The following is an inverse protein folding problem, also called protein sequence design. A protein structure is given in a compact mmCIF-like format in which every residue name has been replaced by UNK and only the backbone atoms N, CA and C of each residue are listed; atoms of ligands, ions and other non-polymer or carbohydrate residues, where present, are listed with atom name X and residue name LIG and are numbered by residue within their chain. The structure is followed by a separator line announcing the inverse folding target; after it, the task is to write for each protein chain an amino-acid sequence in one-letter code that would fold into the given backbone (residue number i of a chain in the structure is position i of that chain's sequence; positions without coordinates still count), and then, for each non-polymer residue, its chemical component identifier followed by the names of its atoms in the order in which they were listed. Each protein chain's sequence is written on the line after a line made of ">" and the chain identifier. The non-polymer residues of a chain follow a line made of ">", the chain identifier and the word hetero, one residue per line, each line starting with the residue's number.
data_IF_218432029332
#
_entry.id   IF_218432029332
#
_cell.length_a   1.000
_cell.length_b   1.000
_cell.length_c   1.000
_cell.angle_alpha   90.00
_cell.angle_beta   90.00
_cell.angle_gamma   90.00
#
_symmetry.space_group_name_H-M   'P 1'
#
loop_
_entity.id
_entity.type
_entity.pdbx_description
1 polymer ?
#
# COMPACT_ATOMS: atom_id res chain seq x y z
N UNK A 1 -2.24 -15.21 -30.05
CA UNK A 1 -1.37 -15.10 -28.77
C UNK A 1 -2.16 -13.88 -28.14
N UNK A 2 -1.67 -13.62 -26.63
CA UNK A 2 -2.10 -11.96 -26.14
C UNK A 2 -0.91 -11.69 -25.62
N UNK A 3 -0.58 -10.50 -25.96
CA UNK A 3 0.71 -9.70 -25.54
C UNK A 3 0.78 -9.07 -24.23
N UNK A 4 0.94 -8.92 -23.53
CA UNK A 4 1.07 -8.37 -22.17
C UNK A 4 2.51 -7.86 -21.32
N UNK A 5 2.33 -6.93 -21.53
CA UNK A 5 3.18 -5.79 -21.21
C UNK A 5 2.67 -5.36 -19.84
N UNK A 6 3.59 -5.92 -18.14
CA UNK A 6 3.90 -5.15 -16.96
C UNK A 6 4.62 -4.10 -17.00
N UNK A 7 4.30 -3.22 -16.60
CA UNK A 7 5.13 -1.48 -16.28
C UNK A 7 4.38 -0.98 -15.05
N UNK A 8 5.00 -1.63 -13.65
CA UNK A 8 4.72 -1.31 -12.62
C UNK A 8 5.41 -0.31 -12.39
N UNK A 9 5.27 0.69 -11.77
CA UNK A 9 5.84 2.19 -11.50
C UNK A 9 6.26 1.87 -9.62
N UNK A 10 5.33 1.27 -8.80
CA UNK A 10 5.88 1.00 -7.61
C UNK A 10 6.10 -0.33 -7.66
N UNK A 11 7.40 -0.64 -7.45
CA UNK A 11 7.89 -1.75 -7.63
C UNK A 11 7.98 -2.46 -6.06
N UNK A 12 8.35 -2.26 -5.62
CA UNK A 12 8.03 -2.42 -4.24
C UNK A 12 6.55 -2.81 -3.87
N UNK A 13 5.84 -2.72 -4.61
CA UNK A 13 4.27 -3.55 -4.89
C UNK A 13 4.45 -4.57 -5.35
N UNK A 14 5.49 -5.43 -6.03
CA UNK A 14 5.48 -6.11 -7.33
C UNK A 14 4.01 -7.42 -6.67
N UNK A 15 3.86 -7.60 -5.54
CA UNK A 15 3.45 -8.58 -4.81
C UNK A 15 1.73 -8.60 -5.29
N UNK A 16 1.57 -7.13 -5.40
CA UNK A 16 0.16 -6.95 -6.36
C UNK A 16 0.16 -7.37 -7.39
N UNK A 17 1.18 -7.71 -8.50
CA UNK A 17 1.06 -8.69 -10.10
C UNK A 17 1.31 -9.59 -9.85
N UNK A 18 2.54 -10.06 -9.24
CA UNK A 18 3.77 -11.31 -8.91
C UNK A 18 2.89 -12.86 -9.08
N UNK A 19 1.75 -12.70 -9.22
CA UNK A 19 0.95 -13.63 -9.03
C UNK A 19 0.30 -14.22 -10.41
N UNK A 20 0.01 -12.89 -11.10
CA UNK A 20 -0.67 -12.40 -12.25
C UNK A 20 0.20 -13.10 -13.39
N UNK A 21 1.54 -12.05 -12.82
CA UNK A 21 2.63 -12.48 -14.23
C UNK A 21 3.30 -13.85 -14.34
N UNK A 22 3.61 -14.42 -13.31
CA UNK A 22 3.80 -15.80 -12.97
C UNK A 22 2.57 -16.87 -13.61
N UNK A 23 1.52 -16.80 -13.68
CA UNK A 23 0.68 -17.32 -14.01
C UNK A 23 0.43 -17.43 -15.69
N UNK A 24 0.61 -15.76 -16.09
CA UNK A 24 0.49 -15.66 -17.64
C UNK A 24 1.40 -16.29 -18.21
N UNK A 25 3.01 -16.38 -17.95
CA UNK A 25 4.51 -16.28 -18.02
C UNK A 25 4.08 -18.04 -18.25
N UNK A 26 3.68 -18.58 -17.63
CA UNK A 26 2.92 -20.23 -17.85
C UNK A 26 1.60 -20.90 -18.50
N UNK A 27 1.08 -19.93 -19.54
CA UNK A 27 0.06 -19.87 -19.67
C UNK A 27 0.45 -19.59 -21.81
N UNK A 28 0.13 -20.70 -22.72
CA UNK A 28 0.71 -20.50 -23.94
C UNK A 28 -0.22 -19.53 -24.61
N UNK A 29 -1.38 -19.02 -24.23
CA UNK A 29 -2.33 -18.31 -24.80
C UNK A 29 -1.55 -16.80 -24.49
N UNK A 30 -0.64 -16.75 -23.42
CA UNK A 30 -0.37 -14.87 -23.57
C UNK A 30 1.93 -15.07 -23.95
N UNK A 31 1.80 -13.77 -24.38
CA UNK A 31 3.45 -13.45 -24.35
C UNK A 31 3.66 -12.19 -23.60
N UNK A 32 4.12 -12.71 -22.47
CA UNK A 32 4.44 -11.34 -21.52
C UNK A 32 5.52 -11.01 -20.95
N UNK A 33 5.85 -9.54 -21.05
CA UNK A 33 7.44 -8.90 -20.52
C UNK A 33 6.97 -8.43 -19.06
N UNK A 34 7.76 -7.93 -18.38
CA UNK A 34 8.46 -6.80 -17.54
C UNK A 34 8.67 -5.63 -17.92
N UNK A 35 8.73 -4.69 -18.11
CA UNK A 35 9.26 -3.38 -17.78
C UNK A 35 9.60 -2.46 -17.09
N UNK A 36 10.55 -1.79 -16.89
CA UNK A 36 10.91 -0.62 -15.81
C UNK A 36 10.99 0.34 -16.60
N UNK A 37 10.49 2.01 -15.83
CA UNK A 37 10.65 2.71 -16.16
C UNK A 37 11.87 4.04 -14.90
N UNK A 38 11.50 4.82 -15.61
CA UNK A 38 11.98 6.17 -14.69
C UNK A 38 10.26 6.51 -13.95
N UNK A 39 10.73 7.02 -12.41
CA UNK A 39 9.63 7.72 -11.87
C UNK A 39 10.09 8.91 -10.79
N UNK A 40 9.14 10.03 -10.55
CA UNK A 40 8.98 10.74 -9.58
C UNK A 40 8.02 10.11 -8.34
N UNK A 41 8.53 10.10 -7.56
CA UNK A 41 7.68 9.86 -6.14
C UNK A 41 8.17 11.74 -5.43
N UNK A 42 6.55 11.50 -4.40
CA UNK A 42 6.98 12.91 -3.77
C UNK A 42 8.32 13.23 -3.50
N UNK A 43 8.79 14.50 -3.21
CA UNK A 43 10.35 14.97 -2.76
C UNK A 43 11.34 14.58 -3.96
N UNK A 44 11.17 13.80 -4.86
CA UNK A 44 12.36 13.71 -5.80
C UNK A 44 11.82 15.11 -6.79
N UNK A 45 13.44 15.58 -7.13
CA UNK A 45 13.75 16.59 -7.97
C UNK A 45 13.01 16.53 -9.51
N UNK A 46 13.63 15.10 -9.81
CA UNK A 46 13.43 14.47 -11.24
C UNK A 46 13.06 13.27 -11.54
N UNK A 47 12.87 12.82 -12.31
CA UNK A 47 12.32 11.33 -12.71
C UNK A 47 13.35 10.28 -12.65
N UNK A 48 13.51 9.51 -11.91
CA UNK A 48 15.13 8.90 -11.45
C UNK A 48 14.29 6.86 -11.52
N UNK A 49 14.89 6.23 -10.60
CA UNK A 49 14.72 5.06 -9.91
C UNK A 49 14.41 3.46 -11.17
N UNK A 50 14.80 4.16 -12.02
CA UNK A 50 14.32 2.74 -13.15
C UNK A 50 15.78 1.69 -12.86
N UNK A 51 16.85 1.71 -12.79
CA UNK A 51 17.98 1.18 -12.22
C UNK A 51 17.71 0.27 -11.14
N UNK A 52 17.23 0.69 -10.37
CA UNK A 52 16.89 0.10 -9.11
C UNK A 52 15.60 -0.63 -8.89
N UNK A 53 14.72 -0.42 -9.78
CA UNK A 53 13.62 -1.08 -10.21
C UNK A 53 13.84 -2.33 -10.75
N UNK A 54 14.72 -1.92 -12.03
CA UNK A 54 15.25 -3.30 -12.26
C UNK A 54 16.04 -4.23 -11.33
N UNK A 55 16.92 -3.58 -10.59
CA UNK A 55 17.48 -4.78 -9.92
C UNK A 55 16.71 -4.92 -9.05
N UNK A 56 15.54 -4.30 -8.43
CA UNK A 56 15.26 -5.17 -7.10
C UNK A 56 14.40 -6.13 -8.18
N UNK A 57 13.71 -6.35 -9.10
CA UNK A 57 12.95 -7.29 -9.85
C UNK A 57 13.87 -8.55 -9.99
N UNK A 58 15.15 -8.04 -10.78
CA UNK A 58 16.19 -9.23 -10.59
C UNK A 58 16.30 -9.80 -9.76
N UNK A 59 16.96 -9.29 -8.90
CA UNK A 59 17.21 -9.86 -6.88
C UNK A 59 16.13 -10.68 -6.79
N UNK A 60 14.72 -10.39 -7.30
CA UNK A 60 13.40 -11.61 -6.99
C UNK A 60 13.41 -12.53 -8.25
N UNK A 61 14.04 -12.70 -9.34
CA UNK A 61 13.97 -13.07 -10.33
C UNK A 61 13.04 -13.32 -11.25
N UNK A 62 12.27 -12.31 -11.24
CA UNK A 62 11.71 -11.53 -12.50
C UNK A 62 12.38 -10.93 -13.71
N UNK A 63 12.37 -11.44 -15.32
CA UNK A 63 12.83 -11.17 -16.18
C UNK A 63 12.31 -9.96 -16.75
N UNK A 64 13.12 -8.78 -16.93
CA UNK A 64 12.71 -7.54 -17.19
C UNK A 64 13.55 -6.71 -17.74
N UNK A 65 13.25 -5.69 -18.16
CA UNK A 65 13.81 -5.35 -19.25
C UNK A 65 13.46 -3.52 -18.75
N UNK A 66 14.38 -2.50 -18.73
CA UNK A 66 14.96 -1.34 -18.93
C UNK A 66 13.99 -0.70 -20.29
N UNK A 67 13.59 -0.03 -20.19
CA UNK A 67 12.80 1.16 -21.68
C UNK A 67 13.53 1.62 -21.87
N UNK A 68 14.59 1.99 -22.96
CA UNK A 68 15.15 3.24 -23.09
C UNK A 68 13.99 4.13 -23.73
N UNK A 69 13.21 3.91 -24.19
CA UNK A 69 11.86 4.72 -24.81
C UNK A 69 10.40 4.23 -24.93
N UNK A 70 9.46 4.63 -25.35
CA UNK A 70 7.83 4.38 -25.43
C UNK A 70 8.44 3.76 -26.30
N UNK A 71 8.70 3.86 -27.75
CA UNK A 71 8.74 3.28 -28.78
C UNK A 71 9.00 1.61 -28.96
N UNK A 72 9.77 0.94 -28.04
CA UNK A 72 10.16 0.13 -27.28
C UNK A 72 8.78 -0.97 -26.91
N UNK A 73 8.32 -0.01 -26.24
CA UNK A 73 6.92 -0.68 -25.32
C UNK A 73 5.64 -1.09 -26.69
N UNK A 74 5.93 0.18 -27.30
CA UNK A 74 5.31 -0.08 -28.92
C UNK A 74 5.35 -1.27 -30.03
N UNK A 75 6.83 -1.35 -30.32
CA UNK A 75 7.16 -2.37 -31.02
C UNK A 75 7.02 -3.86 -30.46
N UNK A 76 6.79 -3.86 -29.16
CA UNK A 76 6.33 -5.18 -28.39
C UNK A 76 4.79 -5.03 -28.90
N UNK A 77 3.98 -3.97 -28.97
CA UNK A 77 2.47 -4.27 -29.54
C UNK A 77 1.89 -4.69 -28.42
N UNK A 78 1.74 -4.39 -26.86
CA UNK A 78 0.54 -5.51 -26.29
C UNK A 78 -0.59 -5.03 -26.38
N UNK A 79 -1.52 -6.30 -26.21
CA UNK A 79 -3.08 -6.12 -26.25
C UNK A 79 -3.62 -5.54 -24.74
N UNK A 80 -2.73 -5.69 -23.86
CA UNK A 80 -2.58 -4.92 -22.67
C UNK A 80 -1.45 -4.32 -21.29
N UNK A 81 -1.45 -3.48 -21.10
CA UNK A 81 -0.26 -2.80 -20.56
C UNK A 81 -1.06 -2.83 -18.94
N UNK A 82 -0.47 -3.48 -18.07
CA UNK A 82 -0.41 -3.89 -16.34
C UNK A 82 -0.03 -2.34 -15.73
N UNK A 83 -1.02 -1.80 -15.06
CA UNK A 83 -0.05 -1.14 -13.76
C UNK A 83 -0.70 -0.79 -13.15
N UNK A 84 0.23 -0.50 -11.66
CA UNK A 84 -0.67 -0.62 -10.40
C UNK A 84 -0.51 0.33 -9.55
N UNK A 85 0.02 1.69 -10.13
CA UNK A 85 -0.38 3.37 -9.77
C UNK A 85 -0.71 3.97 -10.22
N UNK A 86 -1.87 5.19 -9.51
CA UNK A 86 -2.87 5.27 -10.41
C UNK A 86 -2.62 6.80 -10.47
N UNK A 87 -1.25 7.11 -9.85
CA UNK A 87 -1.27 8.92 -10.37
C UNK A 87 -0.34 9.10 -11.21
N UNK A 88 -0.55 10.20 -12.26
CA UNK A 88 -0.35 10.47 -13.17
C UNK A 88 0.82 11.32 -13.35
N UNK A 89 1.12 12.42 -12.14
CA UNK A 89 2.16 12.98 -12.21
C UNK A 89 3.81 12.14 -11.68
N UNK A 90 3.57 11.31 -11.56
CA UNK A 90 4.67 10.66 -11.14
C UNK A 90 5.13 9.43 -12.83
N UNK A 91 4.45 9.28 -13.51
CA UNK A 91 5.31 8.50 -14.30
C UNK A 91 5.28 10.09 -15.32
N UNK A 92 6.56 9.54 -16.41
CA UNK A 92 7.23 10.24 -18.00
C UNK A 92 5.62 10.28 -18.33
N UNK A 93 5.26 11.44 -19.66
CA UNK A 93 4.24 12.17 -19.94
C UNK A 93 3.80 10.88 -21.23
N UNK A 94 5.13 10.38 -21.81
CA UNK A 94 5.05 9.18 -22.39
C UNK A 94 4.16 7.26 -22.13
N UNK A 95 4.64 7.58 -20.54
CA UNK A 95 3.61 6.47 -19.76
C UNK A 95 2.61 6.71 -19.35
N UNK A 96 1.98 7.71 -19.35
CA UNK A 96 1.12 8.18 -18.55
C UNK A 96 -0.24 7.62 -19.83
N UNK A 97 -1.36 7.25 -18.68
CA UNK A 97 -2.55 6.65 -19.22
C UNK A 97 -2.76 7.13 -20.55
N UNK A 98 -2.77 8.50 -20.78
CA UNK A 98 -3.64 9.47 -21.79
C UNK A 98 -2.49 8.61 -23.25
N UNK A 99 -1.46 8.28 -22.86
CA UNK A 99 -0.18 8.14 -23.89
C UNK A 99 -0.27 6.70 -23.86
N UNK A 100 -1.11 6.09 -23.24
CA UNK A 100 -0.85 4.23 -23.45
C UNK A 100 -2.15 3.83 -24.01
N UNK A 101 -3.17 4.76 -23.89
CA UNK A 101 -4.23 4.57 -24.10
C UNK A 101 -4.33 4.18 -25.74
N UNK A 102 -3.35 5.30 -26.44
CA UNK A 102 -3.07 5.37 -27.57
C UNK A 102 -3.25 3.99 -28.79
N UNK A 103 -2.22 3.51 -27.94
CA UNK A 103 -2.00 1.51 -28.32
C UNK A 103 -2.01 0.55 -27.50
N UNK A 104 -2.51 0.45 -26.40
CA UNK A 104 -2.72 -0.95 -25.54
C UNK A 104 -4.21 -0.36 -24.31
N UNK A 105 -4.52 -1.61 -24.49
CA UNK A 105 -5.47 -1.50 -22.98
C UNK A 105 -4.98 -1.32 -22.33
N UNK A 106 -5.18 -0.68 -21.38
CA UNK A 106 -4.68 -0.31 -20.05
C UNK A 106 -5.89 -1.65 -19.20
N UNK A 107 -5.11 -2.01 -18.02
CA UNK A 107 -5.42 -3.26 -16.78
C UNK A 107 -4.85 -2.67 -15.69
N UNK A 108 -5.53 -2.26 -14.79
CA UNK A 108 -5.39 -1.62 -13.50
C UNK A 108 -5.25 -2.35 -12.08
N UNK A 109 -4.39 -3.19 -11.32
CA UNK A 109 -4.30 -3.64 -10.47
C UNK A 109 -3.89 -2.61 -9.14
N UNK A 110 -4.39 -2.24 -7.85
CA UNK A 110 -4.14 -1.46 -7.21
C UNK A 110 -2.86 -1.98 -6.32
N UNK A 111 -1.73 -1.01 -6.04
CA UNK A 111 -0.67 -1.56 -5.36
C UNK A 111 -0.83 -1.51 -3.70
N UNK A 112 -2.08 -0.71 -3.39
CA UNK A 112 -2.11 -0.68 -1.91
C UNK A 112 -2.79 -1.99 -1.63
N UNK A 113 -3.37 -2.14 -0.27
CA UNK A 113 -3.68 -3.61 0.10
C UNK A 113 -5.45 -3.63 0.64
N UNK A 114 -5.61 -2.11 1.48
CA UNK A 114 -7.17 -2.35 1.65
C UNK A 114 -7.60 -0.72 1.75
N UNK A 115 -9.09 -0.87 1.01
CA UNK A 115 -9.36 0.86 1.40
C UNK A 115 -9.88 1.49 2.26
N UNK A 116 -9.01 1.80 3.23
CA UNK A 116 -9.29 2.13 4.79
C UNK A 116 -9.74 3.18 4.94
N UNK A 117 -9.81 4.25 4.41
CA UNK A 117 -10.00 5.95 4.92
C UNK A 117 -10.82 6.53 3.77
N UNK A 118 -11.95 6.97 4.46
CA UNK A 118 -13.26 8.39 3.98
C UNK A 118 -12.36 9.28 3.73
N UNK A 119 -12.44 10.25 2.97
CA UNK A 119 -11.75 11.90 3.10
C UNK A 119 -12.47 12.20 3.75
N UNK A 120 -11.92 13.70 4.09
CA UNK A 120 -12.78 14.75 5.05
C UNK A 120 -14.50 14.91 4.97
N UNK A 121 -13.78 15.18 3.55
CA UNK A 121 -15.19 15.40 2.36
C UNK A 121 -15.87 14.62 1.56
N UNK A 122 -15.22 13.47 1.41
CA UNK A 122 -16.34 12.79 0.95
C UNK A 122 -17.16 11.60 1.56
N UNK A 123 -18.40 11.01 1.21
CA UNK A 123 -18.68 10.30 2.53
C UNK A 123 -18.62 8.87 1.59
N UNK A 124 -18.21 7.20 2.49
CA UNK A 124 -17.50 6.05 1.79
C UNK A 124 -16.43 6.02 1.50
N UNK A 125 -15.87 5.30 0.30
CA UNK A 125 -14.72 5.09 -0.40
C UNK A 125 -14.06 6.13 -0.69
N UNK A 126 -12.81 6.82 -0.40
CA UNK A 126 -12.27 8.05 -0.90
C UNK A 126 -11.84 8.37 -2.32
N UNK A 127 -12.55 9.52 -2.88
CA UNK A 127 -11.80 9.44 -4.07
C UNK A 127 -10.74 8.77 -5.01
N UNK A 128 -9.67 9.39 -4.24
CA UNK A 128 -8.72 8.91 -4.80
C UNK A 128 -8.43 7.55 -5.05
N UNK A 129 -9.35 6.82 -4.64
CA UNK A 129 -9.19 5.04 -5.27
C UNK A 129 -10.07 4.79 -5.83
N UNK A 130 -11.11 5.92 -6.85
CA UNK A 130 -11.69 5.42 -8.21
C UNK A 130 -12.10 6.51 -8.84
N UNK A 131 -11.11 7.66 -8.76
CA UNK A 131 -11.58 8.99 -9.64
C UNK A 131 -10.34 9.35 -9.92
N UNK A 132 -9.09 8.25 -10.45
CA UNK A 132 -7.80 8.86 -11.02
C UNK A 132 -8.10 8.68 -12.63
N UNK A 133 -7.17 9.38 -13.33
CA UNK A 133 -7.13 9.47 -15.23
C UNK A 133 -6.92 8.14 -15.47
N UNK A 134 -5.99 7.52 -14.73
CA UNK A 134 -5.47 5.39 -14.78
C UNK A 134 -6.86 4.54 -14.89
N UNK A 135 -7.66 5.62 -14.01
CA UNK A 135 -8.89 4.46 -13.49
C UNK A 135 -9.97 4.81 -14.68
N UNK A 136 -10.49 6.19 -15.33
CA UNK A 136 -10.82 6.88 -15.98
C UNK A 136 -11.02 5.81 -17.61
N UNK A 137 -9.18 5.98 -17.82
CA UNK A 137 -8.84 5.31 -19.30
C UNK A 137 -8.73 3.79 -18.95
N UNK A 138 -8.73 3.11 -17.97
CA UNK A 138 -8.67 1.94 -18.18
C UNK A 138 -10.04 1.05 -18.87
N UNK A 139 -9.06 0.08 -19.72
CA UNK A 139 -10.29 -1.12 -20.06
C UNK A 139 -10.44 -2.30 -19.33
N UNK A 140 -9.79 -2.28 -17.92
CA UNK A 140 -9.75 -3.26 -17.46
C UNK A 140 -9.50 -2.94 -15.83
N UNK A 141 -10.32 -3.01 -14.51
CA UNK A 141 -9.81 -2.73 -13.16
C UNK A 141 -10.46 -3.83 -12.38
N UNK A 142 -9.10 -3.96 -11.41
CA UNK A 142 -9.62 -5.30 -10.47
C UNK A 142 -9.50 -4.77 -9.36
N UNK A 143 -10.67 -4.74 -8.72
CA UNK A 143 -11.01 -4.11 -6.92
C UNK A 143 -10.83 -5.36 -6.51
N UNK A 144 -10.33 -4.94 -4.80
CA UNK A 144 -10.17 -6.17 -3.81
C UNK A 144 -11.36 -5.99 -3.32
N UNK A 145 -12.02 -5.04 -3.10
CA UNK A 145 -13.27 -4.87 -2.27
C UNK A 145 -14.62 -4.40 -3.03
N UNK A 146 -15.61 -5.14 -2.53
CA UNK A 146 -17.05 -4.37 -3.06
C UNK A 146 -17.23 -2.96 -3.23
N UNK A 147 -16.80 -2.43 -1.90
CA UNK A 147 -17.58 -1.04 -2.09
C UNK A 147 -16.42 -0.11 -2.79
N UNK A 148 -15.73 -0.50 -3.48
CA UNK A 148 -14.70 0.37 -4.52
C UNK A 148 -15.28 -0.32 -5.59
N UNK A 149 -15.33 -0.93 -6.23
CA UNK A 149 -16.53 -1.74 -7.38
C UNK A 149 -18.29 -0.57 -7.44
N UNK A 150 -18.26 -0.26 -6.34
CA UNK A 150 -20.01 -0.15 -6.27
C UNK A 150 -18.88 1.70 -6.06
N UNK A 151 -18.39 2.41 -5.86
CA UNK A 151 -17.71 4.13 -6.25
C UNK A 151 -17.96 3.91 -7.42
N UNK A 152 -16.83 3.17 -8.13
CA UNK A 152 -16.94 3.32 -10.00
C UNK A 152 -18.65 3.55 -10.02
N UNK A 153 -19.20 3.17 -9.99
CA UNK A 153 -20.77 3.52 -10.60
C UNK A 153 -21.21 4.99 -10.35
N UNK A 154 -20.40 5.74 -9.63
CA UNK A 154 -20.62 7.28 -9.42
C UNK A 154 -19.43 7.95 -10.63
N UNK A 155 -19.02 7.44 -11.63
CA UNK A 155 -18.35 7.68 -12.11
C UNK A 155 -18.73 7.71 -13.94
N UNK A 156 -18.50 8.71 -14.31
CA UNK A 156 -19.13 8.35 -15.97
C UNK A 156 -18.71 7.37 -16.69
N UNK A 157 -18.04 6.59 -16.62
CA UNK A 157 -17.99 5.20 -17.19
C UNK A 157 -18.58 4.72 -16.55
N UNK A 158 -19.14 4.44 -15.13
CA UNK A 158 -19.57 3.78 -14.54
C UNK A 158 -18.81 2.39 -13.96
N UNK A 159 -19.12 0.53 -13.49
CA UNK A 159 -18.85 -0.19 -13.26
C UNK A 159 -18.20 -1.26 -14.30
N UNK A 160 -18.76 -0.87 -15.42
CA UNK A 160 -18.61 -2.20 -16.46
C UNK A 160 -17.24 -2.76 -16.60
N UNK A 161 -16.77 -2.43 -16.56
CA UNK A 161 -14.95 -2.33 -16.74
C UNK A 161 -14.35 -3.16 -15.64
N UNK A 162 -14.82 -2.63 -14.62
CA UNK A 162 -14.65 -2.73 -13.32
C UNK A 162 -14.41 -4.29 -12.44
N UNK A 163 -14.13 -4.85 -11.80
CA UNK A 163 -13.83 -6.30 -12.22
C UNK A 163 -13.88 -6.79 -10.29
N UNK A 164 -14.45 -7.24 -9.80
CA UNK A 164 -14.20 -7.60 -8.32
C UNK A 164 -13.88 -8.69 -8.25
N UNK A 165 -12.32 -8.85 -8.05
CA UNK A 165 -10.98 -9.97 -8.04
C UNK A 165 -11.05 -10.60 -6.39
N UNK A 166 -10.77 -9.80 -5.42
CA UNK A 166 -10.27 -9.77 -4.19
C UNK A 166 -8.59 -9.43 -4.72
N UNK A 167 -7.59 -9.44 -3.61
CA UNK A 167 -6.41 -9.06 -3.63
C UNK A 167 -5.71 -9.70 -3.62
N UNK A 168 -4.55 -10.08 -5.23
CA UNK A 168 -2.97 -10.83 -5.15
C UNK A 168 -1.62 -10.70 -4.07
N UNK A 169 -1.92 -9.25 -3.64
CA UNK A 169 -1.26 -8.89 -2.83
C UNK A 169 -1.35 -9.66 -1.18
N UNK A 170 -3.14 -9.74 -0.84
CA UNK A 170 -3.29 -10.46 0.44
C UNK A 170 -3.32 -11.91 -0.13
N UNK A 171 -2.73 -12.18 -1.10
CA UNK A 171 -3.19 -13.69 -1.41
C UNK A 171 -1.32 -13.75 -1.09
N UNK A 172 -0.64 -13.47 -2.04
CA UNK A 172 0.51 -13.35 -1.48
C UNK A 172 1.18 -13.00 0.24
N UNK A 173 0.90 -11.74 0.59
CA UNK A 173 1.05 -12.29 2.24
C UNK A 173 0.72 -13.21 2.86
N UNK A 174 -0.61 -13.62 2.79
CA UNK A 174 -1.08 -14.98 3.18
C UNK A 174 -0.37 -15.87 3.16
N UNK A 175 0.53 -16.29 2.07
CA UNK A 175 1.11 -17.25 1.58
C UNK A 175 2.48 -16.94 2.20
N UNK A 176 3.20 -16.03 2.40
CA UNK A 176 4.27 -15.88 3.00
C UNK A 176 4.17 -16.22 4.41
N UNK A 177 3.34 -15.19 5.03
CA UNK A 177 3.22 -15.78 6.71
C UNK A 177 2.72 -17.14 7.13
N UNK A 178 2.21 -18.01 6.52
CA UNK A 178 1.94 -19.53 6.21
C UNK A 178 3.54 -19.93 6.42
N UNK A 179 4.75 -19.34 5.55
CA UNK A 179 5.43 -19.86 5.21
C UNK A 179 6.88 -19.72 6.04
N UNK A 180 6.90 -18.24 6.95
CA UNK A 180 7.25 -17.87 8.07
C UNK A 180 7.59 -18.98 9.04
N UNK A 181 8.87 -18.85 8.92
CA UNK A 181 9.59 -19.43 10.27
C UNK A 181 9.23 -19.17 11.39
N UNK A 182 8.39 -19.86 12.73
CA UNK A 182 9.16 -19.26 13.77
C UNK A 182 9.79 -19.27 14.42
N UNK A 183 10.69 -18.57 15.44
CA UNK A 183 11.96 -18.59 16.17
C UNK A 183 11.53 -18.69 17.33
N UNK A 184 12.31 -19.14 18.24
CA UNK A 184 12.31 -19.95 19.47
C UNK A 184 13.05 -18.34 20.33
N UNK A 185 12.37 -17.47 20.92
CA UNK A 185 12.63 -15.99 21.45
C UNK A 185 12.69 -16.45 23.22
N UNK A 186 13.92 -15.87 23.75
CA UNK A 186 13.76 -16.04 25.00
C UNK A 186 13.34 -14.48 25.67
N UNK A 187 12.82 -13.71 24.98
CA UNK A 187 12.35 -12.33 25.42
C UNK A 187 11.15 -11.93 24.83
N UNK A 188 9.87 -10.75 25.42
CA UNK A 188 8.70 -10.39 24.55
C UNK A 188 9.68 -9.48 23.64
N UNK A 189 8.98 -9.82 22.33
CA UNK A 189 9.10 -8.91 21.00
C UNK A 189 8.03 -7.79 21.10
N UNK A 190 8.37 -6.30 21.04
CA UNK A 190 7.26 -5.43 20.55
C UNK A 190 7.79 -5.10 19.15
N UNK A 191 6.79 -4.80 18.27
CA UNK A 191 7.10 -4.37 16.95
C UNK A 191 6.81 -3.55 17.49
N UNK A 192 7.41 -1.74 17.03
CA UNK A 192 6.60 -0.60 17.09
C UNK A 192 6.72 -0.15 15.49
N UNK A 193 5.82 0.35 15.30
CA UNK A 193 5.27 0.83 13.74
C UNK A 193 4.94 2.19 13.39
N UNK A 194 5.62 3.36 13.96
CA UNK A 194 5.06 4.27 13.38
C UNK A 194 4.85 5.08 12.07
N UNK A 195 3.93 5.71 11.86
CA UNK A 195 3.29 6.08 10.63
C UNK A 195 4.19 7.50 10.68
N UNK A 196 3.84 7.85 9.08
CA UNK A 196 4.64 9.68 9.14
C UNK A 196 3.58 10.82 8.35
N UNK A 197 2.46 10.21 8.05
CA UNK A 197 1.59 11.08 7.83
C UNK A 197 0.88 12.05 9.05
N UNK A 198 1.57 13.52 8.83
CA UNK A 198 0.80 14.68 9.55
C UNK A 198 0.22 15.66 9.05
N UNK A 199 -0.66 16.03 9.32
CA UNK A 199 -1.73 17.06 8.74
C UNK A 199 -3.05 17.00 8.52
N UNK A 200 -4.09 18.08 8.35
CA UNK A 200 -5.09 17.18 8.14
C UNK A 200 -5.76 17.29 6.64
N UNK A 201 -4.70 17.57 5.65
CA UNK A 201 -4.51 17.39 4.39
C UNK A 201 -4.52 16.05 3.67
N UNK A 202 -3.69 14.95 4.81
CA UNK A 202 -3.57 13.59 4.48
C UNK A 202 -4.14 13.31 5.43
N UNK A 203 -3.77 11.56 5.81
CA UNK A 203 -4.21 10.82 6.14
C UNK A 203 -4.50 11.27 8.02
N UNK A 204 -3.34 11.89 8.22
CA UNK A 204 -3.29 12.42 9.64
C UNK A 204 -2.53 11.18 10.92
N UNK A 205 -2.56 10.12 11.01
CA UNK A 205 -2.03 8.96 11.63
C UNK A 205 -1.25 9.17 12.56
N UNK A 206 -0.36 10.23 12.16
CA UNK A 206 1.25 9.83 12.75
C UNK A 206 1.26 10.24 13.93
N UNK A 207 1.56 9.54 15.01
CA UNK A 207 1.45 9.89 16.48
C UNK A 207 2.66 10.20 17.28
N UNK A 208 4.52 10.10 16.44
CA UNK A 208 5.64 9.23 16.81
C UNK A 208 5.90 11.05 17.50
N UNK A 209 6.35 12.19 17.20
CA UNK A 209 6.11 13.55 17.76
C UNK A 209 5.62 13.82 19.07
N UNK A 210 4.81 12.80 19.26
CA UNK A 210 3.86 13.42 20.64
C UNK A 210 4.68 11.65 21.69
N UNK A 211 5.16 11.09 21.44
CA UNK A 211 5.40 9.93 21.99
C UNK A 211 6.94 9.42 22.00
N UNK A 212 7.83 9.58 20.70
CA UNK A 212 9.07 8.67 20.94
C UNK A 212 9.73 9.28 21.57
N UNK A 213 9.70 10.52 22.76
CA UNK A 213 10.72 9.71 23.80
C UNK A 213 10.06 9.10 25.10
N UNK A 214 8.58 9.23 25.25
CA UNK A 214 8.07 8.26 26.43
C UNK A 214 8.31 6.96 26.07
N UNK A 215 8.55 6.46 24.56
CA UNK A 215 8.95 5.04 24.01
C UNK A 215 10.41 4.63 24.29
N UNK A 216 10.83 6.08 23.53
CA UNK A 216 12.59 5.43 23.91
C UNK A 216 12.89 5.54 25.69
N UNK A 217 11.82 6.24 27.06
CA UNK A 217 11.76 5.33 28.23
C UNK A 217 11.22 4.76 28.82
N UNK A 218 10.42 4.20 27.76
CA UNK A 218 9.79 2.82 27.95
C UNK A 218 10.76 1.50 27.53
N UNK A 219 11.45 2.17 26.49
CA UNK A 219 12.45 0.91 26.34
C UNK A 219 13.93 0.51 27.18
N UNK A 220 14.12 1.81 27.67
CA UNK A 220 15.48 1.83 29.01
C UNK A 220 14.69 1.03 30.04
N UNK A 221 13.16 0.97 30.48
CA UNK A 221 12.82 0.60 31.65
C UNK A 221 12.41 -0.48 31.31
N UNK A 222 12.58 -1.09 30.50
CA UNK A 222 12.07 -2.88 30.18
C UNK A 222 12.98 -3.36 29.33
N UNK A 223 14.59 -3.55 29.92
CA UNK A 223 15.20 -4.49 29.63
C UNK A 223 15.30 -5.83 29.05
N UNK A 224 14.18 -6.23 29.90
CA UNK A 224 13.33 -7.83 28.99
C UNK A 224 12.98 -7.90 28.29
N UNK A 225 12.74 -6.46 27.35
CA UNK A 225 11.78 -6.54 26.27
C UNK A 225 12.44 -6.39 24.91
N UNK A 226 12.50 -6.90 24.12
CA UNK A 226 13.13 -6.72 22.47
C UNK A 226 11.98 -5.49 21.88
N UNK A 227 12.36 -4.44 21.45
CA UNK A 227 11.39 -3.05 20.82
C UNK A 227 12.52 -3.33 19.54
N UNK A 228 11.59 -3.42 18.48
CA UNK A 228 11.84 -3.53 16.82
C UNK A 228 11.38 -2.15 16.53
N UNK A 229 11.93 -1.45 16.02
CA UNK A 229 11.48 -0.25 15.24
C UNK A 229 11.11 -0.16 13.99
N UNK A 230 10.15 0.00 13.40
CA UNK A 230 9.51 -0.56 12.04
C UNK A 230 9.05 0.60 11.04
N UNK A 231 9.67 1.89 11.44
CA UNK A 231 9.34 2.73 10.70
C UNK A 231 8.74 3.04 9.49
N UNK A 232 7.93 3.73 8.94
CA UNK A 232 7.37 3.84 7.72
C UNK A 232 8.31 4.51 7.01
N UNK A 233 8.98 3.93 5.66
CA UNK A 233 9.98 4.34 5.27
C UNK A 233 10.04 5.74 4.93
N UNK A 234 9.19 6.67 4.70
CA UNK A 234 9.41 7.97 4.78
C UNK A 234 8.81 9.01 6.39
N UNK A 235 9.15 8.23 7.14
CA UNK A 235 8.74 8.79 8.70
C UNK A 235 10.04 9.75 8.60
N UNK A 236 11.20 9.13 8.98
CA UNK A 236 12.24 10.29 9.25
C UNK A 236 12.61 11.19 8.57
N UNK A 237 12.59 11.33 7.04
CA UNK A 237 12.67 12.54 6.30
C UNK A 237 11.47 13.12 6.53
N UNK A 238 10.17 12.77 6.87
CA UNK A 238 8.81 13.71 6.43
C UNK A 238 9.23 15.10 8.17
N UNK A 239 9.65 13.87 9.07
CA UNK A 239 10.12 14.83 10.15
C UNK A 239 10.92 16.20 10.31
N UNK A 240 11.35 15.77 9.34
CA UNK A 240 12.05 16.99 8.77
C UNK A 240 11.89 17.90 7.88
N UNK A 241 11.30 17.32 6.76
CA UNK A 241 10.86 18.14 5.66
C UNK A 241 9.61 18.78 5.92
N UNK A 242 9.15 18.61 7.42
CA UNK A 242 7.81 18.90 7.68
C UNK A 242 7.68 19.86 8.72
N UNK A 243 9.24 20.38 9.37
CA UNK A 243 9.18 21.07 10.57
C UNK A 243 8.87 20.77 11.76
N UNK A 244 8.93 19.08 11.85
CA UNK A 244 7.78 18.62 12.95
C UNK A 244 8.66 18.24 14.40
N UNK A 245 10.53 18.05 13.41
CA UNK A 245 11.55 18.02 14.51
C UNK A 245 12.66 18.21 13.59
N UNK A 246 13.47 19.20 14.31
CA UNK A 246 15.13 19.28 14.14
C UNK A 246 15.95 18.14 13.03
N UNK A 247 16.48 18.54 11.73
CA UNK A 247 17.41 17.24 12.33
C UNK A 247 18.41 16.66 13.00
N UNK A 248 18.76 17.66 13.35
CA UNK A 248 19.70 17.60 14.80
C UNK A 248 19.09 16.90 15.82
N UNK A 249 17.94 17.08 16.14
CA UNK A 249 17.05 16.01 17.20
C UNK A 249 16.42 14.61 16.48
N UNK A 250 16.15 14.71 15.84
CA UNK A 250 16.30 13.25 14.78
C UNK A 250 17.41 12.46 15.11
N UNK A 251 18.70 12.95 14.64
CA UNK A 251 19.60 11.74 14.78
C UNK A 251 20.23 12.16 16.07
N UNK A 252 19.65 12.94 17.38
CA UNK A 252 19.79 12.44 18.64
C UNK A 252 19.20 11.53 19.13
N UNK A 253 17.97 11.53 18.79
CA UNK A 253 16.85 10.30 18.94
C UNK A 253 17.27 8.51 18.45
N UNK A 254 17.30 8.42 16.90
CA UNK A 254 18.24 7.87 16.80
C UNK A 254 19.55 7.36 17.24
N UNK A 255 19.95 7.92 17.48
CA UNK A 255 21.76 7.34 18.43
C UNK A 255 21.29 6.99 19.45
N UNK A 256 19.98 7.69 20.55
CA UNK A 256 20.16 7.35 21.70
C UNK A 256 19.09 5.91 21.59
N UNK A 257 18.25 5.56 20.96
CA UNK A 257 17.18 4.32 20.49
C UNK A 257 18.65 3.59 20.25
N UNK A 258 19.47 3.47 19.17
CA UNK A 258 20.43 2.36 18.94
C UNK A 258 21.28 2.07 19.72
N UNK A 259 21.77 2.83 20.74
CA UNK A 259 22.53 2.28 22.19
C UNK A 259 21.94 1.55 23.20
N UNK A 260 20.48 1.30 22.67
CA UNK A 260 20.08 0.44 24.01
C UNK A 260 20.26 -1.14 23.58
N UNK A 261 20.87 -1.68 24.53
CA UNK A 261 20.59 -3.19 23.93
C UNK A 261 19.71 -4.25 23.81
N UNK A 262 18.65 -3.89 23.84
CA UNK A 262 17.15 -4.33 23.78
C UNK A 262 16.50 -4.00 22.55
N UNK A 263 16.76 -2.52 22.25
CA UNK A 263 16.30 -1.90 20.49
C UNK A 263 17.33 -2.49 19.44
N UNK A 264 16.24 -2.32 18.59
CA UNK A 264 16.58 -2.12 17.09
C UNK A 264 16.18 -1.68 15.72
N UNK A 265 16.35 -1.44 14.76
CA UNK A 265 15.93 -0.85 13.63
C UNK A 265 15.61 -1.51 12.35
N UNK A 266 14.35 -1.79 12.26
CA UNK A 266 13.93 -2.64 10.80
C UNK A 266 13.33 -1.95 9.68
N UNK A 267 14.18 -1.93 8.04
CA UNK A 267 14.22 -1.00 7.58
C UNK A 267 13.96 -1.57 6.41
N UNK A 268 13.59 -3.01 6.47
CA UNK A 268 13.43 -4.04 5.29
C UNK A 268 12.54 -3.99 5.07
N UNK A 269 11.90 -4.41 3.34
CA UNK A 269 10.63 -4.30 2.83
C UNK A 269 10.01 -5.96 2.99
N UNK A 270 10.66 -6.83 3.57
CA UNK A 270 9.88 -7.94 3.84
C UNK A 270 9.65 -7.96 5.41
N UNK A 271 8.58 -7.44 5.72
CA UNK A 271 8.36 -7.88 7.33
C UNK A 271 7.40 -8.78 7.82
N UNK A 272 7.29 -9.48 6.81
CA UNK A 272 6.55 -10.84 7.33
C UNK A 272 6.98 -11.78 8.47
N UNK A 273 8.15 -11.91 8.14
CA UNK A 273 8.42 -12.87 9.62
C UNK A 273 8.92 -12.07 10.68
N UNK A 274 9.33 -10.93 11.17
CA UNK A 274 8.70 -9.88 11.95
C UNK A 274 7.35 -9.98 12.49
N UNK A 275 6.65 -9.86 11.83
CA UNK A 275 5.17 -9.86 12.48
C UNK A 275 5.01 -11.51 13.10
N UNK A 276 5.30 -12.46 12.44
CA UNK A 276 5.07 -13.65 12.83
C UNK A 276 5.88 -14.26 14.22
N UNK A 277 7.26 -13.36 14.19
CA UNK A 277 7.83 -13.60 15.42
C UNK A 277 7.57 -12.52 16.25
N UNK A 278 6.78 -11.28 16.17
CA UNK A 278 6.62 -10.28 17.33
C UNK A 278 5.68 -11.02 18.38
N UNK A 279 5.16 -10.68 19.44
CA UNK A 279 4.11 -10.82 20.49
C UNK A 279 2.90 -10.00 20.39
N UNK A 280 3.45 -8.16 20.25
CA UNK A 280 2.82 -7.41 19.63
C UNK A 280 3.05 -6.26 18.88
N UNK A 281 1.97 -6.08 18.11
CA UNK A 281 2.53 -5.07 17.15
C UNK A 281 1.30 -3.26 17.93
N UNK A 282 2.17 -2.42 18.04
CA UNK A 282 2.07 -1.12 18.38
C UNK A 282 2.33 -0.44 17.34
N UNK A 283 1.05 0.16 16.35
CA UNK A 283 1.38 1.26 15.63
C UNK A 283 0.01 2.22 15.18
N UNK A 284 0.53 3.35 14.94
CA UNK A 284 -0.36 4.28 14.45
C UNK A 284 -0.94 4.35 13.06
N UNK A 285 -0.26 3.38 12.52
CA UNK A 285 -0.03 3.46 10.98
C UNK A 285 -1.51 2.36 10.39
N UNK A 286 -2.74 3.22 9.36
CA UNK A 286 -3.38 2.50 8.87
C UNK A 286 -2.90 1.18 8.28
N UNK A 287 -2.03 0.79 7.04
CA UNK A 287 -1.66 -0.16 6.58
C UNK A 287 -1.25 -1.32 7.44
N UNK A 288 -0.29 -1.35 8.26
CA UNK A 288 -0.54 -2.35 9.45
C UNK A 288 -1.49 -2.96 10.45
N UNK A 289 -2.33 -2.07 10.26
CA UNK A 289 -3.85 -2.37 11.18
C UNK A 289 -4.44 -3.53 10.50
N UNK A 290 -4.49 -3.38 9.43
CA UNK A 290 -5.05 -3.94 8.46
C UNK A 290 -4.08 -5.71 8.24
N UNK A 291 -2.75 -4.98 7.95
CA UNK A 291 -2.02 -6.43 7.49
C UNK A 291 -1.60 -7.41 8.98
N UNK A 292 -1.44 -6.71 9.92
CA UNK A 292 -0.97 -7.46 11.18
C UNK A 292 -2.09 -9.02 11.41
N UNK A 293 -3.46 -8.34 11.45
CA UNK A 293 -4.08 -9.61 11.44
C UNK A 293 -4.21 -10.43 10.73
N UNK A 294 -3.67 -9.97 9.00
CA UNK A 294 -3.78 -10.72 8.17
C UNK A 294 -2.65 -11.94 7.98
N UNK A 295 -1.57 -11.36 8.87
CA UNK A 295 -0.75 -11.98 8.88
C UNK A 295 -0.33 -13.19 10.24
N UNK A 296 -0.82 -12.91 11.16
CA UNK A 296 -0.65 -12.99 12.47
C UNK A 296 -1.69 -14.22 13.24
N UNK A 297 -3.09 -13.70 13.01
CA UNK A 297 -4.27 -13.68 13.51
C UNK A 297 -4.86 -13.55 15.13
N UNK A 298 -3.67 -12.22 15.14
CA UNK A 298 -3.73 -11.55 16.30
C UNK A 298 -4.12 -10.23 16.19
N UNK A 299 -4.88 -9.20 17.52
CA UNK A 299 -4.61 -7.80 17.14
C UNK A 299 -3.80 -7.20 17.17
N UNK A 300 -3.85 -5.67 16.65
CA UNK A 300 -2.48 -4.71 16.94
C UNK A 300 -2.93 -4.33 18.03
N UNK A 301 -2.39 -3.74 18.51
CA UNK A 301 -2.32 -2.09 19.65
C UNK A 301 -2.37 -0.51 18.82
N UNK A 302 -3.35 -0.23 18.41
CA UNK A 302 -3.74 0.97 17.64
C UNK A 302 -3.33 2.44 18.39
N UNK A 303 -2.45 2.85 17.98
CA UNK A 303 -2.23 4.57 19.07
C UNK A 303 -2.74 5.54 18.21
N UNK A 304 -4.08 5.49 18.44
CA UNK A 304 -5.24 6.38 17.67
C UNK A 304 -4.59 7.78 17.93
N UNK A 305 -4.07 8.08 16.28
CA UNK A 305 -4.20 10.28 16.65
C UNK A 305 -6.02 10.46 16.00
N UNK A 306 -6.48 11.23 17.03
CA UNK A 306 -8.13 11.53 17.63
C UNK A 306 -8.45 12.38 15.99
N UNK A 307 -7.65 12.76 15.48
CA UNK A 307 -7.70 14.03 14.30
C UNK A 307 -7.21 13.08 12.70
N UNK A 308 -6.98 11.68 12.87
CA UNK A 308 -7.00 11.15 11.81
C UNK A 308 -7.81 11.19 10.54
N UNK A 309 -7.73 10.85 9.29
CA UNK A 309 -8.81 10.44 8.72
C UNK A 309 -9.91 9.38 9.02
N UNK A 310 -11.63 9.72 9.30
CA UNK A 310 -11.81 8.91 9.32
C UNK A 310 -12.01 7.40 8.58
N UNK A 311 -12.26 6.24 9.25
CA UNK A 311 -12.09 5.02 8.80
C UNK A 311 -13.49 5.18 7.52
N UNK A 312 -13.26 4.07 6.32
CA UNK A 312 -14.52 4.14 5.83
C UNK A 312 -15.28 2.95 6.57
N UNK A 313 -16.25 1.92 5.56
CA UNK A 313 -17.03 0.86 6.18
C UNK A 313 -15.78 -0.25 6.75
N UNK A 314 -14.96 -1.00 5.73
CA UNK A 314 -14.12 -1.82 5.74
C UNK A 314 -12.86 -1.37 6.60
N UNK A 315 -12.27 0.13 6.96
CA UNK A 315 -11.70 0.48 7.81
C UNK A 315 -11.73 0.65 9.40
N UNK A 316 -13.38 0.61 9.07
CA UNK A 316 -13.89 0.44 10.82
C UNK A 316 -14.18 -1.55 11.18
N UNK A 317 -14.44 -1.80 10.23
CA UNK A 317 -14.23 -3.63 10.55
C UNK A 317 -12.78 -3.42 10.94
N UNK A 318 -11.49 -3.24 10.03
CA UNK A 318 -10.53 -3.91 10.45
C UNK A 318 -10.05 -2.61 11.21
N UNK A 319 -10.58 -1.72 12.16
CA UNK A 319 -10.12 -0.83 13.45
C UNK A 319 -10.27 -1.56 14.79
N UNK A 320 -11.87 -2.22 14.41
CA UNK A 320 -12.52 -3.22 15.69
C UNK A 320 -11.70 -4.36 16.10
N UNK A 321 -10.81 -4.66 14.79
CA UNK A 321 -9.59 -5.96 15.49
C UNK A 321 -8.52 -5.18 15.96
N UNK A 322 -8.29 -4.13 16.52
CA UNK A 322 -7.39 -3.76 16.88
C UNK A 322 -7.88 -3.21 18.62
N UNK A 323 -6.93 -2.86 19.72
CA UNK A 323 -6.78 -2.74 20.73
C UNK A 323 -6.40 -0.86 20.65
N UNK A 324 -7.27 -0.52 20.91
CA UNK A 324 -7.37 1.43 20.59
C UNK A 324 -7.06 2.48 21.83
N UNK A 325 -5.78 3.06 21.59
CA UNK A 325 -5.21 3.99 22.91
C UNK A 325 -5.01 5.35 22.23
N UNK A 326 -5.48 6.25 23.23
CA UNK A 326 -5.08 7.75 22.91
C UNK A 326 -4.14 8.51 23.13
N UNK A 327 -3.22 7.88 23.62
CA UNK A 327 -1.96 8.48 24.33
C UNK A 327 -1.17 7.16 24.67
N UNK A 328 0.17 7.20 24.61
CA UNK A 328 1.57 6.29 24.53
C UNK A 328 1.13 5.91 26.25
N UNK A 329 1.02 6.62 27.29
CA UNK A 329 0.77 6.70 28.76
C UNK A 329 -0.31 5.91 29.03
N UNK A 330 -1.72 5.72 27.93
CA UNK A 330 -2.83 5.17 28.62
C UNK A 330 -2.12 3.60 28.56
N UNK A 331 -1.04 3.53 26.62
CA UNK A 331 -0.89 2.20 26.67
C UNK A 331 0.26 1.69 27.69
N UNK A 332 1.24 2.28 28.35
CA UNK A 332 2.02 2.25 28.89
C UNK A 332 1.61 1.23 30.41
N UNK A 333 0.59 2.59 30.87
CA UNK A 333 -0.23 2.13 32.01
C UNK A 333 -1.02 0.39 31.99
N UNK A 334 -1.68 0.17 31.05
CA UNK A 334 -1.86 -1.48 30.70
C UNK A 334 -0.79 -1.99 30.06
N UNK A 335 0.59 -2.08 30.16
CA UNK A 335 1.56 -2.92 29.46
C UNK A 335 1.48 -3.97 30.01
N UNK A 336 1.81 -3.92 31.41
CA UNK A 336 1.91 -5.51 32.19
C UNK A 336 0.84 -6.15 32.25
N UNK A 337 -0.35 -5.62 32.02
CA UNK A 337 -1.15 -6.35 32.00
C UNK A 337 -1.49 -7.31 30.81
N UNK A 338 -1.55 -6.61 29.41
CA UNK A 338 -1.57 -6.83 28.21
C UNK A 338 -0.53 -7.88 28.27
N UNK A 339 0.53 -7.91 28.59
CA UNK A 339 2.16 -8.75 28.25
C UNK A 339 1.79 -10.08 29.04
N UNK A 340 1.15 -10.21 30.15
CA UNK A 340 1.34 -11.34 31.12
C UNK A 340 -0.10 -11.86 30.62
N UNK A 341 -1.28 -11.13 30.70
CA UNK A 341 -2.67 -12.21 30.55
C UNK A 341 -3.22 -12.04 28.57
N UNK A 342 -1.77 -11.59 27.76
CA UNK A 342 -2.13 -11.23 26.11
C UNK A 342 -3.17 -10.36 25.86
N UNK A 343 -3.01 -9.99 24.69
CA UNK A 343 -4.04 -9.06 24.35
C UNK A 343 -5.67 -9.64 24.30
N UNK A 344 -6.93 -8.67 24.38
CA UNK A 344 -8.22 -9.27 24.98
C UNK A 344 -8.45 -9.60 23.08
N UNK A 345 -9.34 -10.94 23.35
CA UNK A 345 -9.60 -11.97 22.43
C UNK A 345 -10.35 -10.88 21.32
N UNK A 346 -10.00 -11.11 20.02
CA UNK A 346 -10.59 -10.30 18.71
C UNK A 346 -10.73 -11.16 17.81
N UNK A 347 -11.08 -12.51 18.05
CA UNK A 347 -11.36 -13.50 16.89
C UNK A 347 -12.82 -13.18 15.94
N UNK A 348 -13.33 -12.66 16.77
CA UNK A 348 -14.54 -12.90 15.96
C UNK A 348 -14.65 -11.85 15.02
N UNK A 349 -14.23 -10.73 15.69
CA UNK A 349 -14.20 -9.07 14.48
C UNK A 349 -12.58 -9.38 13.18
N UNK A 350 -11.62 -10.59 14.02
CA UNK A 350 -10.79 -10.67 12.98
C UNK A 350 -11.51 -11.86 12.01
N UNK A 351 -11.98 -12.62 12.19
CA UNK A 351 -13.08 -13.43 11.31
C UNK A 351 -13.75 -12.41 9.98
N UNK A 352 -14.76 -11.73 10.73
CA UNK A 352 -15.76 -10.98 10.35
C UNK A 352 -14.58 -9.83 9.16
N UNK A 353 -13.49 -9.47 9.54
CA UNK A 353 -12.62 -8.66 8.55
C UNK A 353 -11.76 -9.68 7.13
N UNK A 354 -11.65 -10.87 8.06
CA UNK A 354 -10.99 -11.71 6.54
C UNK A 354 -12.13 -11.91 6.04
N UNK A 355 -13.13 -12.28 6.26
CA UNK A 355 -14.45 -12.78 5.21
C UNK A 355 -14.56 -11.56 4.66
N UNK A 356 -14.42 -10.23 4.75
CA UNK A 356 -15.04 -9.04 3.74
C UNK A 356 -13.88 -8.57 2.77
N UNK A 357 -12.43 -8.76 3.68
CA UNK A 357 -11.36 -8.33 2.49
C UNK A 357 -10.68 -9.77 1.99
N UNK A 358 -11.28 -10.91 2.15
CA UNK A 358 -10.55 -11.50 1.11
C UNK A 358 -11.94 -12.22 0.52
N UNK A 359 -12.55 -11.59 -0.24
CA UNK A 359 -13.69 -12.23 -0.63
C UNK A 359 -13.46 -13.66 -1.72
N UNK A 360 -12.60 -13.74 -2.27
CA UNK A 360 -11.75 -15.31 -2.78
C UNK A 360 -10.39 -15.50 -2.53
N UNK A 361 -10.07 -16.29 -1.66
CA UNK A 361 -9.02 -16.76 -1.54
C UNK A 361 -8.31 -17.51 -2.32
N UNK A 362 -7.18 -17.41 -2.75
CA UNK A 362 -5.81 -18.02 -3.28
C UNK A 362 -6.73 -17.76 -4.95
N UNK A 363 -7.64 -16.88 -5.64
CA UNK A 363 -8.53 -16.80 -6.35
C UNK A 363 -8.19 -15.43 -7.60
N UNK A 364 -7.56 -14.50 -6.88
CA UNK A 364 -7.41 -13.51 -7.27
C UNK A 364 -6.82 -13.25 -8.81
N UNK A 365 -5.42 -13.82 -8.72
CA UNK A 365 -4.57 -13.64 -9.84
C UNK A 365 -5.65 -14.86 -11.40
N UNK A 366 -6.34 -15.77 -10.51
CA UNK A 366 -7.31 -16.43 -11.53
C UNK A 366 -8.23 -15.65 -12.38
N UNK A 367 -8.62 -15.04 -11.65
CA UNK A 367 -9.95 -14.03 -11.86
C UNK A 367 -9.57 -13.30 -12.70
N UNK A 368 -8.38 -12.37 -12.35
CA UNK A 368 -7.75 -11.20 -13.13
C UNK A 368 -7.35 -11.96 -14.45
N UNK A 369 -7.03 -12.75 -14.51
CA UNK A 369 -6.31 -13.77 -16.15
C UNK A 369 -8.02 -13.83 -16.44
N UNK A 370 -8.99 -14.64 -15.86
CA UNK A 370 -9.59 -14.89 -16.63
C UNK A 370 -10.82 -13.51 -17.43
N UNK A 371 -10.88 -12.32 -16.58
CA UNK A 371 -11.25 -11.75 -17.38
C UNK A 371 -10.55 -10.83 -18.25
N UNK A 372 -9.11 -10.92 -18.16
CA UNK A 372 -8.25 -10.57 -19.70
C UNK A 372 -8.87 -11.16 -20.85
N UNK A 373 -8.47 -12.57 -20.35
CA UNK A 373 -9.02 -13.79 -21.66
C UNK A 373 -10.82 -12.99 -22.05
N UNK A 374 -11.10 -13.25 -21.71
CA UNK A 374 -12.72 -12.31 -21.72
C UNK A 374 -12.78 -11.71 -22.36
N UNK A 375 -12.38 -10.60 -21.84
CA UNK A 375 -12.14 -9.11 -23.03
C UNK A 375 -11.61 -9.35 -23.66
N UNK A 376 -10.54 -9.84 -24.01
CA UNK A 376 -9.51 -9.96 -25.10
C UNK A 376 -10.34 -10.71 -26.59
N UNK A 377 -11.42 -11.99 -25.67
CA UNK A 377 -12.56 -12.26 -27.19
C UNK A 377 -13.28 -11.23 -27.58
N UNK A 378 -13.46 -10.60 -27.08
CA UNK A 378 -14.95 -9.24 -27.62
C UNK A 378 -14.30 -8.55 -28.30
N UNK A 379 -12.66 -8.62 -28.70
CA UNK A 379 -12.31 -7.47 -29.82
C UNK A 379 -12.61 -6.27 -29.76
N UNK A 380 -13.18 -5.21 -28.22
CA UNK A 380 -12.95 -3.67 -28.36
C UNK A 380 -12.27 -3.09 -28.59
N UNK A 381 -12.60 -2.11 -29.32
CA UNK A 381 -11.42 -1.11 -29.37
C UNK A 381 -11.05 -0.29 -27.73
N UNK A 382 -10.10 0.34 -28.06
CA UNK A 382 -9.30 1.12 -27.31
C UNK A 382 -10.40 2.08 -26.66
N UNK A 383 -9.62 2.62 -25.46
CA UNK A 383 -10.92 3.82 -24.92
C UNK A 383 -10.34 4.83 -25.80
N UNK A 384 -11.50 5.80 -26.25
CA UNK A 384 -11.12 6.67 -27.02
C UNK A 384 -11.20 8.10 -26.13
N UNK A 385 -9.49 8.67 -25.46
CA UNK A 385 -9.25 9.48 -24.45
C UNK A 385 -9.73 10.61 -24.69
N UNK A 386 -10.51 11.41 -26.03
CA UNK A 386 -10.85 12.70 -25.57
C UNK A 386 -12.65 12.87 -25.66
N UNK A 387 -12.63 11.39 -25.43
CA UNK A 387 -14.36 11.47 -24.45
C UNK A 387 -14.38 11.32 -23.29
N UNK A 388 -13.08 11.32 -22.32
CA UNK A 388 -13.36 11.24 -20.66
C UNK A 388 -12.26 12.33 -20.46
N UNK A 389 -13.41 13.33 -19.95
CA UNK A 389 -13.39 14.49 -19.46
C UNK A 389 -14.00 14.51 -18.23
N UNK A 390 -13.94 13.63 -17.24
CA UNK A 390 -14.62 14.17 -16.00
C UNK A 390 -13.75 14.41 -15.29
N UNK A 391 -13.29 15.43 -14.29
CA UNK A 391 -12.38 15.80 -13.57
C UNK A 391 -11.46 14.71 -12.51
N UNK A 392 -10.68 14.78 -12.69
CA UNK A 392 -9.90 13.34 -12.03
C UNK A 392 -10.26 13.99 -10.55
N UNK A 393 -9.68 13.28 -9.67
CA UNK A 393 -9.31 13.57 -8.11
C UNK A 393 -8.19 14.58 -7.77
N UNK A 394 -7.23 14.08 -8.28
CA UNK A 394 -5.93 15.10 -8.65
C UNK A 394 -6.28 16.34 -9.20
N UNK A 395 -6.81 16.55 -10.04
CA UNK A 395 -7.70 18.08 -10.46
C UNK A 395 -8.17 18.25 -9.24
N UNK A 396 -9.28 17.77 -9.30
CA UNK A 396 -10.16 18.74 -7.37
C UNK A 396 -9.36 18.75 -6.18
N UNK A 397 -8.08 17.79 -6.33
CA UNK A 397 -6.75 17.67 -4.89
C UNK A 397 -6.45 18.82 -5.31
N UNK A 398 -5.94 19.31 -5.96
CA UNK A 398 -4.95 20.81 -6.27
C UNK A 398 -5.92 21.46 -6.40
N UNK A 399 -7.18 21.69 -7.23
CA UNK A 399 -8.14 22.85 -7.33
C UNK A 399 -8.21 23.58 -5.54
N UNK A 400 -8.20 22.52 -4.68
CA UNK A 400 -9.03 22.24 -3.19
C UNK A 400 -7.61 22.98 -2.24
N UNK A 401 -6.67 22.98 -2.72
CA UNK A 401 -5.16 23.85 -2.20
C UNK A 401 -5.04 24.83 -2.25
N UNK A 402 -5.41 25.52 -3.52
CA UNK A 402 -4.97 26.68 -4.13
C UNK A 402 -3.49 26.85 -4.99
N UNK A 403 -3.21 27.88 -5.33
CA UNK A 403 -1.59 27.73 -6.46
C UNK A 403 -0.47 27.41 -5.19
N UNK A 404 -0.72 27.36 -4.12
CA UNK A 404 0.61 27.23 -2.80
C UNK A 404 0.30 26.02 -2.11
N UNK A 405 -0.67 25.33 -2.26
CA UNK A 405 -0.77 24.44 -1.32
C UNK A 405 0.45 23.15 -1.49
N UNK A 406 0.69 21.99 -0.67
CA UNK A 406 1.28 20.70 -0.63
C UNK A 406 0.37 20.09 -1.15
N UNK A 407 1.38 19.08 -2.18
CA UNK A 407 1.15 18.08 -2.98
C UNK A 407 0.09 17.00 -2.10
N UNK A 408 -0.97 16.80 -2.36
CA UNK A 408 -1.95 15.37 -1.28
C UNK A 408 -1.22 14.17 -1.10
N UNK A 409 -0.21 13.67 -1.81
CA UNK A 409 0.83 12.65 -1.37
C UNK A 409 1.95 13.14 -0.70
N UNK A 410 2.02 12.58 0.86
CA UNK A 410 2.85 13.07 1.64
C UNK A 410 4.44 13.56 0.90
N UNK A 411 4.89 14.63 1.01
CA UNK A 411 5.93 15.00 0.89
C UNK A 411 7.27 14.06 1.21
#
# INVERSE_FOLDING_TARGET
>A
MIRVAFLPLYTEAWDSLAEVFERMRKDERFEVRVFTIKRKLTGDPEFHGQVEAHEYLESIKVPNTMLGSVDELKAFAPDYTFINYPWQRNYEEQYRAESLVKFTKIAYVPYFLLPMVSEPWDTGVAGHYYRQRSHQLASLIFTQDPNTKRAFKLTERGSKYVKFTGSPKIDSLMKRARKAKTVDRSRYRIVWAPHHSYGPLWLNFGTFTQMHDEMLQFAKSHPEIDIVFKPHPFLLGTLTARELMTQSAVDTWVKAWDALPNTSTNIESDYVGLFVNSDMLLSDGISFLGEYPLITGRPAVFLENKDHWAFSPLGETIANTTLRFKSFEAFAAKFEKLREEGLPDRSEQIEDFMDEAIPFPRKAARKIIKAVVKDFGKQKPLIDPAKVIETTWEQDADARRGVDGVPAQPR
#
